data_IF_412978566168
#
_entry.id   IF_412978566168
#
_cell.length_a   1.000
_cell.length_b   1.000
_cell.length_c   1.000
_cell.angle_alpha   90.00
_cell.angle_beta   90.00
_cell.angle_gamma   90.00
#
_symmetry.space_group_name_H-M   'P 1'
#
loop_
_entity.id
_entity.type
_entity.pdbx_description
1 polymer ?
#
# COMPACT_ATOMS: atom_id res chain seq x y z
N UNK A 1 7.80 -1.22 19.34
CA UNK A 1 6.67 -1.10 19.20
C UNK A 1 6.11 -0.56 17.35
N UNK A 2 7.15 0.35 17.17
CA UNK A 2 6.76 1.20 15.65
C UNK A 2 6.88 0.16 14.65
N UNK A 3 7.62 -0.89 14.29
CA UNK A 3 8.37 -2.11 13.62
C UNK A 3 6.88 -2.96 13.68
N UNK A 4 6.39 -2.78 14.58
CA UNK A 4 5.05 -3.92 14.92
C UNK A 4 3.67 -3.17 14.25
N UNK A 5 3.45 -2.22 14.69
CA UNK A 5 2.37 -1.57 14.25
C UNK A 5 2.46 -0.92 12.73
N UNK A 6 3.39 -0.55 12.31
CA UNK A 6 4.01 -0.21 11.24
C UNK A 6 4.42 -1.03 10.03
N UNK A 7 4.86 -2.36 10.31
CA UNK A 7 5.66 -3.22 9.83
C UNK A 7 4.67 -4.60 9.67
N UNK A 8 4.61 -5.56 10.56
CA UNK A 8 4.60 -6.78 10.30
C UNK A 8 3.26 -7.17 10.12
N UNK A 9 2.46 -6.12 11.14
CA UNK A 9 0.68 -6.35 11.64
C UNK A 9 0.14 -5.67 10.04
N UNK A 10 -0.03 -4.30 9.27
CA UNK A 10 0.04 -4.15 7.98
C UNK A 10 0.34 -5.18 6.86
N UNK A 11 1.73 -5.69 7.46
CA UNK A 11 2.31 -6.76 6.10
C UNK A 11 1.14 -7.83 5.93
N UNK A 12 0.54 -8.20 6.74
CA UNK A 12 -0.73 -9.42 6.92
C UNK A 12 -1.80 -8.76 6.32
N UNK A 13 -2.04 -7.26 6.99
CA UNK A 13 -3.62 -7.11 6.53
C UNK A 13 -3.19 -6.93 5.20
N UNK A 14 -2.40 -6.33 4.77
CA UNK A 14 -2.40 -6.04 3.00
C UNK A 14 -2.51 -6.98 2.39
N UNK A 15 -1.57 -8.27 2.76
CA UNK A 15 -1.96 -9.32 2.07
C UNK A 15 -3.01 -10.18 2.32
N UNK A 16 -3.91 -10.10 3.12
CA UNK A 16 -5.13 -10.10 3.47
C UNK A 16 -5.84 -9.50 2.20
N UNK A 17 -6.17 -8.22 2.11
CA UNK A 17 -6.63 -6.92 1.17
C UNK A 17 -6.48 -7.95 -0.10
N UNK A 18 -5.12 -7.79 -0.75
CA UNK A 18 -4.45 -8.35 -2.18
C UNK A 18 -5.77 -9.80 -2.10
N UNK A 19 -5.62 -10.83 -1.34
CA UNK A 19 -6.50 -11.66 -1.72
C UNK A 19 -8.42 -11.36 -1.53
N UNK A 20 -8.39 -10.61 -0.77
CA UNK A 20 -10.18 -10.29 -0.52
C UNK A 20 -10.28 -9.14 -2.31
N UNK A 21 -9.51 -8.48 -2.43
CA UNK A 21 -9.54 -7.79 -3.94
C UNK A 21 -9.27 -8.89 -4.68
N UNK A 22 -8.76 -9.84 -5.12
CA UNK A 22 -9.31 -11.03 -6.19
C UNK A 22 -10.40 -11.81 -6.17
N UNK A 23 -10.85 -11.87 -4.95
CA UNK A 23 -12.53 -12.54 -4.99
C UNK A 23 -13.37 -11.77 -4.77
N UNK A 24 -13.47 -10.47 -5.00
CA UNK A 24 -14.05 -9.46 -5.18
C UNK A 24 -14.41 -9.33 -6.86
N UNK A 25 -13.12 -9.20 -7.64
CA UNK A 25 -12.62 -8.85 -8.68
C UNK A 25 -13.71 -10.69 -9.39
N UNK A 26 -13.30 -11.51 -8.98
CA UNK A 26 -13.96 -12.93 -9.42
C UNK A 26 -15.26 -12.98 -9.69
N UNK A 27 -15.92 -11.88 -8.51
CA UNK A 27 -17.42 -12.09 -7.93
C UNK A 27 -18.11 -11.02 -9.01
N UNK A 28 -17.35 -10.31 -10.13
CA UNK A 28 -17.63 -9.49 -10.87
C UNK A 28 -17.95 -8.38 -11.07
N UNK A 29 -17.31 -7.51 -9.55
CA UNK A 29 -17.68 -6.20 -9.13
C UNK A 29 -17.13 -5.10 -9.98
N UNK A 30 -17.58 -4.24 -10.53
CA UNK A 30 -17.35 -3.23 -11.62
C UNK A 30 -15.76 -2.16 -10.54
N UNK A 31 -14.91 -1.70 -11.36
CA UNK A 31 -13.57 -1.07 -10.57
C UNK A 31 -14.14 0.21 -9.89
N UNK A 32 -15.19 0.99 -10.66
CA UNK A 32 -15.44 2.06 -9.78
C UNK A 32 -16.30 2.08 -9.10
N UNK A 33 -17.42 0.84 -8.94
CA UNK A 33 -17.87 0.37 -7.72
C UNK A 33 -18.06 -0.22 -6.78
N UNK A 34 -16.02 -0.87 -7.00
CA UNK A 34 -15.12 -1.41 -5.73
C UNK A 34 -14.80 -0.02 -4.95
N UNK A 35 -13.99 0.93 -5.69
CA UNK A 35 -13.58 2.20 -5.48
C UNK A 35 -14.60 3.15 -4.53
N UNK A 36 -16.10 3.03 -5.03
CA UNK A 36 -16.65 3.70 -3.99
C UNK A 36 -17.28 2.62 -2.90
N UNK A 37 -17.26 1.90 -2.49
CA UNK A 37 -17.17 0.54 -1.71
C UNK A 37 -16.48 0.74 -0.47
N UNK A 38 -14.85 0.68 -1.32
CA UNK A 38 -13.85 1.06 -0.41
C UNK A 38 -13.53 2.44 0.16
N UNK A 39 -14.07 3.74 -0.74
CA UNK A 39 -14.09 4.67 0.03
C UNK A 39 -14.89 5.09 1.26
N UNK A 40 -16.45 4.81 0.89
CA UNK A 40 -17.71 4.48 2.16
C UNK A 40 -16.58 3.93 3.48
N UNK A 41 -16.39 2.63 3.43
CA UNK A 41 -15.88 2.29 3.99
C UNK A 41 -14.59 2.51 4.87
N UNK A 42 -13.85 3.38 4.60
CA UNK A 42 -12.32 4.36 4.66
C UNK A 42 -13.02 5.38 5.45
N UNK A 43 -14.23 5.66 5.13
CA UNK A 43 -14.87 6.86 5.85
C UNK A 43 -15.60 6.74 7.04
N UNK A 44 -16.05 5.75 6.76
CA UNK A 44 -16.66 4.78 8.13
C UNK A 44 -15.51 4.26 9.09
N UNK A 45 -14.92 3.82 9.15
CA UNK A 45 -13.76 3.28 10.09
C UNK A 45 -13.01 4.91 10.33
N UNK A 46 -12.51 5.38 9.71
CA UNK A 46 -11.86 6.71 10.13
C UNK A 46 -12.85 7.53 10.83
N UNK A 47 -13.93 7.45 10.75
CA UNK A 47 -14.98 8.23 11.54
C UNK A 47 -14.76 7.59 12.84
N UNK A 48 -14.65 6.29 13.21
CA UNK A 48 -15.02 5.40 14.42
C UNK A 48 -13.20 6.10 14.87
N UNK A 49 -12.19 6.02 14.16
CA UNK A 49 -10.95 6.02 14.41
C UNK A 49 -10.66 7.36 14.99
N UNK A 50 -11.47 8.60 14.52
CA UNK A 50 -11.20 9.71 14.87
C UNK A 50 -12.26 10.39 16.15
N UNK A 51 -12.99 9.35 16.44
CA UNK A 51 -14.03 9.63 17.57
C UNK A 51 -13.31 8.70 18.60
N UNK A 52 -12.22 7.81 18.47
CA UNK A 52 -12.07 6.87 19.80
C UNK A 52 -10.11 7.85 20.11
N UNK A 53 -9.65 8.11 19.05
CA UNK A 53 -8.16 8.89 19.30
C UNK A 53 -8.45 9.91 20.46
N UNK A 54 -7.43 10.17 21.34
CA UNK A 54 -7.85 11.63 21.90
C UNK A 54 -6.91 12.80 20.88
N UNK A 55 -6.03 12.55 19.58
CA UNK A 55 -5.30 13.46 19.25
C UNK A 55 -6.67 13.76 17.67
N UNK A 56 -6.84 15.37 17.75
CA UNK A 56 -7.91 15.98 16.92
C UNK A 56 -7.54 16.93 16.22
N UNK A 57 -5.86 17.19 16.08
CA UNK A 57 -5.15 17.77 15.49
C UNK A 57 -5.51 17.58 13.28
N UNK A 58 -6.00 19.17 12.83
CA UNK A 58 -6.26 18.86 11.74
C UNK A 58 -5.60 20.09 11.36
N UNK A 59 -5.31 20.39 10.10
CA UNK A 59 -4.45 21.64 9.60
C UNK A 59 -4.75 21.79 8.18
N UNK A 60 -4.97 22.88 7.15
CA UNK A 60 -5.09 22.49 5.83
C UNK A 60 -3.89 22.18 5.30
N UNK A 61 -2.50 22.14 5.77
CA UNK A 61 -1.51 21.30 5.06
C UNK A 61 -1.29 19.66 5.01
N UNK A 62 -2.11 19.60 6.47
CA UNK A 62 -2.27 17.71 6.37
C UNK A 62 -2.94 17.52 5.81
N UNK A 63 -4.29 18.11 5.89
CA UNK A 63 -5.53 17.76 5.17
C UNK A 63 -5.36 17.45 3.48
N UNK A 64 -4.07 19.12 3.27
CA UNK A 64 -4.07 18.59 1.45
C UNK A 64 -3.28 17.42 1.53
N UNK A 65 -1.83 17.07 2.08
CA UNK A 65 -1.15 16.19 2.19
C UNK A 65 -2.04 14.41 2.22
N UNK A 66 -2.69 14.69 2.62
CA UNK A 66 -3.80 13.74 3.18
C UNK A 66 -4.76 13.31 1.49
N UNK A 67 -5.14 14.16 0.83
CA UNK A 67 -5.63 14.41 -0.14
C UNK A 67 -4.79 13.82 -1.11
N UNK A 68 -3.42 13.94 -1.14
CA UNK A 68 -2.62 13.41 -2.08
C UNK A 68 -1.71 12.15 -1.65
N UNK A 69 -2.03 11.59 -0.55
CA UNK A 69 -1.70 10.50 -0.28
C UNK A 69 -3.05 9.23 -0.46
N UNK A 70 -4.56 9.84 -0.70
CA UNK A 70 -5.89 9.40 -1.12
C UNK A 70 -6.23 9.00 -3.01
N UNK A 71 -5.23 10.28 -2.94
CA UNK A 71 -5.43 10.11 -4.94
C UNK A 71 -4.76 8.77 -5.56
N UNK A 72 -3.01 8.94 -4.78
CA UNK A 72 -2.01 7.68 -4.94
C UNK A 72 -2.40 6.61 -4.90
N UNK A 73 -2.88 6.18 -3.79
CA UNK A 73 -3.64 5.02 -3.30
C UNK A 73 -4.75 4.30 -4.06
N UNK A 74 -5.94 5.62 -4.20
CA UNK A 74 -7.03 5.05 -5.18
C UNK A 74 -7.07 4.69 -6.45
N UNK A 75 -5.73 5.43 -7.79
CA UNK A 75 -5.11 5.30 -8.29
C UNK A 75 -4.67 3.91 -8.75
N UNK A 76 -3.50 3.53 -7.41
CA UNK A 76 -2.86 2.36 -7.41
C UNK A 76 -3.87 1.19 -7.19
N UNK A 77 -4.85 0.94 -6.53
CA UNK A 77 -5.73 0.51 -6.62
C UNK A 77 -6.18 -0.16 -6.92
N UNK A 78 -6.92 0.96 -7.99
CA UNK A 78 -7.99 1.12 -9.09
C UNK A 78 -7.22 0.15 -10.25
N UNK A 79 -5.92 0.31 -10.78
CA UNK A 79 -5.09 -0.25 -11.27
C UNK A 79 -5.10 -1.75 -11.16
N UNK A 80 -4.79 -2.22 -9.84
CA UNK A 80 -4.94 -3.67 -9.54
C UNK A 80 -6.46 -4.11 -10.21
N UNK A 81 -7.01 -3.70 -9.47
CA UNK A 81 -8.82 -3.78 -9.98
C UNK A 81 -8.95 -4.30 -11.16
N UNK A 82 -8.48 -3.43 -12.25
CA UNK A 82 -8.26 -3.45 -13.21
C UNK A 82 -7.41 -4.97 -13.99
N UNK A 83 -6.65 -5.02 -13.55
CA UNK A 83 -5.51 -5.78 -13.64
C UNK A 83 -6.30 -7.12 -13.70
N UNK A 84 -7.07 -7.44 -12.47
CA UNK A 84 -7.35 -8.41 -11.70
C UNK A 84 -8.90 -8.74 -12.27
N UNK A 85 -8.92 -7.89 -12.92
CA UNK A 85 -10.64 -8.18 -13.05
C UNK A 85 -10.98 -8.40 -14.84
N UNK A 86 -9.88 -7.48 -15.31
CA UNK A 86 -10.21 -7.23 -16.98
C UNK A 86 -9.15 -8.12 -17.49
N UNK A 87 -8.15 -7.88 -17.27
CA UNK A 87 -7.04 -8.62 -17.53
C UNK A 87 -6.48 -10.21 -16.86
N UNK A 88 -7.40 -10.66 -16.10
CA UNK A 88 -7.57 -11.74 -15.33
C UNK A 88 -6.12 -11.98 -14.63
N UNK A 89 -5.14 -11.14 -14.36
CA UNK A 89 -4.05 -11.06 -14.14
C UNK A 89 -3.81 -12.39 -12.32
N UNK A 90 -2.52 -12.78 -12.21
CA UNK A 90 -2.47 -13.36 -10.93
C UNK A 90 -2.03 -12.71 -10.00
N UNK A 91 -2.91 -12.84 -8.73
CA UNK A 91 -2.29 -12.08 -8.09
C UNK A 91 -1.02 -12.39 -7.44
N UNK A 92 -0.50 -13.66 -7.73
CA UNK A 92 0.45 -14.09 -6.51
C UNK A 92 1.65 -13.24 -7.64
N UNK A 93 1.31 -13.08 -9.20
CA UNK A 93 2.46 -12.34 -9.84
C UNK A 93 2.76 -10.87 -9.40
N UNK A 94 1.33 -10.18 -9.31
CA UNK A 94 0.99 -8.84 -9.33
C UNK A 94 1.53 -8.19 -7.76
N UNK A 95 1.16 -9.11 -6.42
CA UNK A 95 1.65 -9.24 -5.53
C UNK A 95 3.28 -8.69 -5.06
N UNK A 96 4.12 -9.35 -5.33
CA UNK A 96 5.41 -9.14 -5.55
C UNK A 96 5.96 -7.75 -6.23
N UNK A 97 5.46 -7.71 -7.37
CA UNK A 97 5.25 -6.23 -8.14
C UNK A 97 5.00 -5.29 -7.36
N UNK A 98 3.89 -4.76 -7.12
CA UNK A 98 3.74 -3.72 -6.50
C UNK A 98 3.99 -3.28 -5.40
N UNK A 99 3.98 -4.40 -4.60
CA UNK A 99 5.30 -4.23 -3.09
C UNK A 99 6.39 -3.89 -3.04
N UNK A 100 7.33 -4.25 -4.53
CA UNK A 100 8.14 -3.35 -4.60
C UNK A 100 8.38 -1.50 -4.27
N UNK A 101 7.08 -1.09 -4.47
CA UNK A 101 6.48 0.05 -3.58
C UNK A 101 7.17 0.66 -2.37
N UNK A 102 7.79 -0.47 -1.83
CA UNK A 102 8.90 -0.15 -0.30
C UNK A 102 9.94 0.29 -0.76
N UNK A 103 10.26 -0.57 -1.74
CA UNK A 103 12.12 0.19 -2.31
C UNK A 103 11.48 1.74 -2.70
N UNK A 104 10.27 2.24 -3.01
CA UNK A 104 10.11 3.47 -3.75
C UNK A 104 10.02 4.44 -2.66
N UNK A 105 9.19 4.18 -1.50
CA UNK A 105 8.95 4.60 -0.16
C UNK A 105 10.00 4.92 0.47
N UNK A 106 11.14 3.90 0.81
CA UNK A 106 12.27 3.63 1.48
C UNK A 106 13.22 4.71 1.04
N UNK A 107 13.44 4.46 -0.16
CA UNK A 107 14.39 5.14 -1.14
C UNK A 107 13.74 7.17 -1.17
N UNK A 108 12.95 7.24 -1.38
CA UNK A 108 12.17 8.57 -1.05
C UNK A 108 12.42 9.24 -0.08
N UNK A 109 11.83 8.02 0.92
CA UNK A 109 12.36 8.76 2.79
C UNK A 109 13.92 8.81 3.35
N UNK A 110 14.61 8.61 2.36
CA UNK A 110 16.32 8.39 2.56
C UNK A 110 16.84 9.90 1.90
N UNK A 111 16.13 10.03 0.33
CA UNK A 111 16.44 11.09 0.21
C UNK A 111 15.72 12.44 0.44
N UNK A 112 14.25 12.52 0.78
CA UNK A 112 13.79 13.66 1.21
C UNK A 112 13.38 14.14 2.62
N UNK A 113 13.64 12.67 3.34
CA UNK A 113 13.54 13.36 5.18
C UNK A 113 15.43 13.08 5.54
N UNK A 114 16.48 12.80 4.45
CA UNK A 114 17.66 12.63 4.88
C UNK A 114 17.48 11.30 5.64
N UNK A 115 17.05 10.50 5.92
CA UNK A 115 17.31 9.28 6.61
C UNK A 115 18.38 8.75 6.72
N UNK A 116 19.10 8.83 5.51
CA UNK A 116 20.48 8.15 5.43
C UNK A 116 21.39 7.93 6.15
N UNK A 117 21.45 9.11 7.16
CA UNK A 117 22.22 9.15 8.17
C UNK A 117 21.70 8.74 9.37
N UNK A 118 20.78 7.99 9.21
CA UNK A 118 20.15 7.25 10.26
C UNK A 118 20.06 5.43 10.64
N UNK A 119 20.49 5.13 9.34
CA UNK A 119 20.48 3.77 8.71
C UNK A 119 21.82 3.27 8.63
N UNK A 120 21.95 1.82 7.90
CA UNK A 120 23.20 1.70 8.14
C UNK A 120 23.10 1.30 6.21
N UNK A 121 23.22 2.21 5.39
CA UNK A 121 23.26 2.14 3.80
C UNK A 121 23.94 1.15 3.41
N UNK A 122 24.59 0.42 3.50
CA UNK A 122 25.32 -1.27 3.11
C UNK A 122 24.66 -1.98 3.31
N UNK A 123 23.89 -2.24 4.79
CA UNK A 123 23.02 -3.21 4.76
C UNK A 123 21.30 -3.24 4.40
N UNK A 124 20.91 -1.87 4.22
CA UNK A 124 19.95 -1.53 3.80
C UNK A 124 19.61 -1.60 1.90
N UNK A 125 20.84 -1.05 1.33
CA UNK A 125 21.48 -1.68 -0.07
C UNK A 125 21.29 -2.92 -0.66
N UNK A 126 21.71 -3.84 0.17
CA UNK A 126 21.99 -5.18 0.06
C UNK A 126 20.40 -6.05 0.63
N UNK A 127 19.43 -5.51 1.38
CA UNK A 127 18.31 -5.66 1.13
C UNK A 127 17.67 -5.51 0.27
N UNK A 128 17.38 -4.19 -0.10
CA UNK A 128 17.19 -3.53 -1.37
C UNK A 128 17.16 -4.32 -2.40
N UNK A 129 18.20 -4.88 -2.71
CA UNK A 129 18.44 -5.54 -3.68
C UNK A 129 17.91 -6.70 -4.01
N UNK A 130 18.10 -8.11 -2.47
CA UNK A 130 17.42 -9.01 -2.48
C UNK A 130 15.78 -9.07 -2.11
N UNK A 131 15.15 -8.01 -2.13
CA UNK A 131 13.80 -7.85 -2.39
C UNK A 131 13.72 -7.89 -3.79
N UNK A 132 14.26 -6.80 -4.53
CA UNK A 132 13.97 -6.78 -6.24
C UNK A 132 14.06 -7.82 -6.92
N UNK A 133 15.58 -8.96 -6.20
CA UNK A 133 16.07 -10.41 -7.12
C UNK A 133 14.82 -10.99 -7.16
N UNK A 134 14.34 -11.33 -5.36
CA UNK A 134 12.94 -12.08 -5.23
C UNK A 134 11.78 -11.53 -5.77
N UNK A 135 11.65 -10.55 -6.46
CA UNK A 135 10.04 -9.61 -6.77
C UNK A 135 9.89 -10.47 -8.24
N UNK A 136 11.17 -10.22 -8.99
CA UNK A 136 11.20 -10.65 -10.62
C UNK A 136 11.56 -12.13 -10.34
N UNK A 137 12.15 -12.47 -9.48
CA UNK A 137 11.79 -14.46 -9.70
C UNK A 137 10.88 -14.44 -9.89
N UNK A 138 10.01 -14.41 -8.72
CA UNK A 138 8.43 -14.70 -8.80
C UNK A 138 7.48 -13.99 -9.78
N UNK A 139 7.86 -13.20 -10.77
CA UNK A 139 7.15 -12.84 -12.31
C UNK A 139 7.63 -13.55 -13.11
N UNK A 140 8.82 -14.45 -13.01
CA UNK A 140 9.20 -15.05 -14.41
C UNK A 140 9.22 -16.96 -13.86
N UNK A 141 8.60 -17.13 -12.74
CA UNK A 141 8.18 -18.59 -13.00
C UNK A 141 6.11 -18.70 -12.98
#
# INVERSE_FOLDING_TARGET
MGILLGGIIPAVLLGLFGVLQKISAKAGIGTGYYLLILGVTITILGGVFALIMPDRRLSFASAGWTVLTACAWTVATGLIAIALSKYHADIAKLVPLYNMNTLVTAGLGLLIFVEWQNINLPKFGLGALLIIIGGMLVVKA
#
